data_IF_747168834079
#
_entry.id   IF_747168834079
#
_cell.length_a   1.000
_cell.length_b   1.000
_cell.length_c   1.000
_cell.angle_alpha   90.00
_cell.angle_beta   90.00
_cell.angle_gamma   90.00
#
_symmetry.space_group_name_H-M   'P 1'
#
loop_
_entity.id
_entity.type
_entity.pdbx_description
1 polymer ?
#
# COMPACT_ATOMS: atom_id res chain seq x y z
N UNK A 1 13.74 11.73 -14.88
CA UNK A 1 13.96 10.83 -12.86
C UNK A 1 15.49 10.09 -13.29
N UNK A 2 15.77 10.07 -12.08
CA UNK A 2 16.92 8.80 -11.86
C UNK A 2 16.55 7.52 -11.93
N UNK A 3 16.99 6.70 -13.08
CA UNK A 3 16.98 5.27 -13.13
C UNK A 3 16.66 4.60 -11.93
N UNK A 4 15.73 3.99 -11.28
CA UNK A 4 15.47 3.04 -10.28
C UNK A 4 16.37 1.80 -10.51
N UNK A 5 17.34 1.42 -9.27
CA UNK A 5 17.66 0.34 -9.41
C UNK A 5 16.47 -0.82 -9.07
N UNK A 6 17.36 -2.27 -9.28
CA UNK A 6 16.86 -3.51 -9.08
C UNK A 6 16.19 -3.47 -7.65
N UNK A 7 17.19 -3.19 -6.67
CA UNK A 7 16.95 -3.15 -4.87
C UNK A 7 15.76 -2.20 -4.74
N UNK A 8 15.71 -0.69 -5.48
CA UNK A 8 15.04 -0.10 -5.03
C UNK A 8 13.25 -0.43 -5.92
N UNK A 9 13.64 -1.03 -6.89
CA UNK A 9 12.56 -2.13 -7.51
C UNK A 9 11.98 -3.18 -6.61
N UNK A 10 12.51 -3.96 -6.07
CA UNK A 10 12.12 -4.60 -4.93
C UNK A 10 12.10 -4.29 -3.63
N UNK A 11 12.21 -3.04 -3.39
CA UNK A 11 12.04 -2.13 -2.24
C UNK A 11 10.48 -1.78 -1.88
N UNK A 12 10.39 -1.24 -3.60
CA UNK A 12 8.85 -0.85 -3.82
C UNK A 12 7.71 -2.03 -3.64
N UNK A 13 8.01 -3.58 -3.92
CA UNK A 13 7.28 -4.29 -4.21
C UNK A 13 6.43 -4.46 -2.50
N UNK A 14 7.84 -5.20 -1.73
CA UNK A 14 7.87 -5.16 -0.38
C UNK A 14 6.74 -4.10 0.36
N UNK A 15 7.10 -2.70 0.19
CA UNK A 15 5.93 -1.66 0.88
C UNK A 15 4.68 -1.97 0.26
N UNK A 16 4.44 -1.91 -0.71
CA UNK A 16 3.07 -2.40 -1.32
C UNK A 16 2.79 -3.80 -0.70
N UNK A 17 3.62 -4.82 -0.93
CA UNK A 17 2.19 -5.91 -0.62
C UNK A 17 2.55 -5.50 1.67
N UNK A 18 3.52 -4.76 2.32
CA UNK A 18 3.20 -4.65 3.58
C UNK A 18 1.65 -3.98 3.70
N UNK A 19 1.90 -3.03 2.83
CA UNK A 19 0.87 -1.92 3.07
C UNK A 19 -0.50 -2.48 2.66
N UNK A 20 -0.53 -3.63 1.64
CA UNK A 20 -1.95 -4.27 1.33
C UNK A 20 -2.11 -5.47 2.85
N UNK A 21 -1.04 -5.55 2.99
CA UNK A 21 -1.66 -6.78 4.32
C UNK A 21 -1.86 -5.92 5.69
N UNK A 22 -1.44 -4.75 5.54
CA UNK A 22 -1.81 -3.93 6.92
C UNK A 22 -3.66 -3.56 6.99
N UNK A 23 -3.67 -2.86 5.60
CA UNK A 23 -4.99 -2.95 4.98
C UNK A 23 -6.02 -3.72 5.50
N UNK A 24 -5.49 -5.11 5.29
CA UNK A 24 -6.64 -6.36 5.25
C UNK A 24 -6.86 -6.25 6.73
N UNK A 25 -5.77 -6.45 7.32
CA UNK A 25 -5.95 -6.07 8.91
C UNK A 25 -6.54 -4.98 9.93
N UNK A 26 -6.47 -4.31 9.23
CA UNK A 26 -6.71 -2.52 9.55
C UNK A 26 -8.89 -2.82 9.32
N UNK A 27 -8.93 -3.23 8.02
CA UNK A 27 -10.47 -3.77 7.83
C UNK A 27 -11.08 -4.94 8.58
N UNK A 28 -10.03 -6.09 8.87
CA UNK A 28 -11.09 -7.07 9.46
C UNK A 28 -11.22 -6.23 11.45
N UNK A 29 -10.14 -5.71 11.76
CA UNK A 29 -10.20 -5.44 13.15
C UNK A 29 -11.23 -3.95 13.60
N UNK A 30 -11.45 -3.53 12.31
CA UNK A 30 -12.62 -2.37 12.25
C UNK A 30 -14.12 -3.09 12.62
N UNK A 31 -14.10 -4.09 12.06
CA UNK A 31 -15.84 -4.94 12.62
C UNK A 31 -15.93 -5.23 13.84
N UNK A 32 -14.70 -5.04 14.79
CA UNK A 32 -14.51 -5.64 15.80
C UNK A 32 -14.26 -4.30 16.91
N UNK A 33 -15.22 -3.05 16.36
CA UNK A 33 -14.61 -1.77 17.16
C UNK A 33 -15.85 -1.06 17.38
N UNK A 34 -16.24 -0.98 18.56
CA UNK A 34 -17.53 -0.73 19.26
C UNK A 34 -17.56 0.72 19.57
N UNK A 35 -16.61 1.66 19.93
CA UNK A 35 -16.80 2.87 20.03
C UNK A 35 -16.48 3.78 18.80
N UNK A 36 -17.30 4.56 18.93
CA UNK A 36 -18.11 5.53 17.83
C UNK A 36 -16.71 6.46 17.20
N UNK A 37 -16.33 6.60 18.28
CA UNK A 37 -14.98 7.73 17.83
C UNK A 37 -13.93 6.77 17.36
N UNK A 38 -13.21 5.81 18.04
CA UNK A 38 -12.53 4.74 17.97
C UNK A 38 -12.56 4.64 16.22
N UNK A 39 -14.46 3.43 15.88
CA UNK A 39 -14.33 3.81 14.55
C UNK A 39 -14.29 4.81 14.11
N UNK A 40 -14.86 5.98 13.95
CA UNK A 40 -14.28 7.34 13.29
C UNK A 40 -12.47 7.23 12.76
N UNK A 41 -12.10 7.18 13.74
CA UNK A 41 -10.57 6.85 13.97
C UNK A 41 -9.86 5.86 12.79
N UNK A 42 -10.04 4.34 13.07
CA UNK A 42 -10.25 3.26 12.09
C UNK A 42 -10.26 3.36 10.68
N UNK A 43 -11.61 4.20 10.35
CA UNK A 43 -12.27 4.29 9.44
C UNK A 43 -11.18 5.68 8.50
N UNK A 44 -10.84 6.55 8.55
CA UNK A 44 -10.04 7.13 8.39
C UNK A 44 -8.54 6.89 8.09
N UNK A 45 -7.94 6.10 8.96
CA UNK A 45 -7.05 5.27 8.85
C UNK A 45 -6.50 4.62 7.99
N UNK A 46 -8.05 3.68 7.58
CA UNK A 46 -8.21 2.50 5.98
C UNK A 46 -8.32 3.77 5.24
N UNK A 47 -9.09 4.57 4.77
CA UNK A 47 -8.77 5.19 3.89
C UNK A 47 -7.36 5.98 3.47
N UNK A 48 -6.64 6.52 4.34
CA UNK A 48 -5.56 6.72 4.26
C UNK A 48 -4.62 5.44 3.86
N UNK A 49 -4.33 4.25 4.24
CA UNK A 49 -4.03 3.35 3.55
C UNK A 49 -4.19 2.64 2.37
N UNK A 50 -5.44 2.97 2.09
CA UNK A 50 -5.85 2.82 0.63
C UNK A 50 -5.42 3.57 -0.27
N UNK A 51 -5.07 5.26 0.26
CA UNK A 51 -4.96 6.12 -0.37
C UNK A 51 -2.90 6.17 -1.33
N UNK A 52 -2.15 5.35 0.37
CA UNK A 52 -0.86 4.97 -0.03
C UNK A 52 -1.04 3.97 -1.01
N UNK A 53 -1.50 3.05 -0.92
CA UNK A 53 -1.73 1.81 -1.63
C UNK A 53 -1.80 2.33 -3.64
N UNK A 54 -2.46 3.40 -3.70
CA UNK A 54 -2.62 3.80 -4.81
C UNK A 54 -1.46 4.74 -5.28
N UNK A 55 -0.91 5.42 -4.53
CA UNK A 55 0.18 5.93 -4.61
C UNK A 55 1.11 5.24 -5.00
N UNK A 56 1.84 4.04 -4.22
CA UNK A 56 2.10 3.33 -4.37
C UNK A 56 2.43 2.78 -5.78
N UNK A 57 1.10 2.25 -5.90
CA UNK A 57 1.21 1.52 -7.44
C UNK A 57 1.03 2.78 -8.65
N UNK A 58 0.67 3.56 -8.32
CA UNK A 58 1.40 4.61 -9.42
C UNK A 58 2.39 4.93 -9.77
N UNK A 59 3.07 5.31 -8.92
CA UNK A 59 4.56 5.42 -9.12
C UNK A 59 5.34 4.22 -9.55
N UNK A 60 4.78 2.73 -9.48
CA UNK A 60 5.33 1.52 -9.85
C UNK A 60 5.03 1.55 -11.47
N UNK A 61 3.85 1.78 -11.96
CA UNK A 61 3.58 2.18 -12.98
C UNK A 61 4.19 2.80 -13.96
N UNK A 62 4.37 4.34 -13.15
CA UNK A 62 5.04 5.68 -13.84
C UNK A 62 6.03 5.05 -14.20
N UNK A 63 7.04 3.98 -13.41
CA UNK A 63 8.49 4.20 -13.78
C UNK A 63 8.62 2.97 -14.12
N UNK A 64 7.53 2.15 -14.06
CA UNK A 64 7.58 0.83 -15.33
C UNK A 64 8.95 -0.26 -14.36
N UNK A 65 8.44 0.06 -13.21
CA UNK A 65 9.17 -0.92 -12.12
C UNK A 65 8.76 -3.03 -12.60
N UNK A 66 7.78 -3.03 -12.88
CA UNK A 66 7.18 -4.17 -13.27
C UNK A 66 7.60 -4.71 -14.86
N UNK A 67 8.39 -4.24 -15.12
CA UNK A 67 9.10 -4.58 -16.42
C UNK A 67 9.66 -6.19 -16.71
N UNK A 68 8.84 -7.33 -16.32
CA UNK A 68 9.55 -8.64 -16.28
C UNK A 68 10.34 -8.80 -17.51
N UNK A 69 11.35 -8.36 -17.98
CA UNK A 69 12.18 -8.96 -19.11
C UNK A 69 12.49 -10.60 -18.80
N UNK A 70 11.74 -11.33 -19.48
CA UNK A 70 12.01 -12.63 -19.52
C UNK A 70 12.41 -13.03 -20.87
N UNK A 71 14.10 -12.61 -20.49
CA UNK A 71 15.13 -13.53 -21.30
C UNK A 71 15.20 -15.12 -21.80
#
# INVERSE_FOLDING_TARGET
>A
MRKITTGEKLQFRELLQMESISLAKAKAISTLIEDEELKTLSTSGIEASEARIKGIQQFINENDIVSMEVN
#
